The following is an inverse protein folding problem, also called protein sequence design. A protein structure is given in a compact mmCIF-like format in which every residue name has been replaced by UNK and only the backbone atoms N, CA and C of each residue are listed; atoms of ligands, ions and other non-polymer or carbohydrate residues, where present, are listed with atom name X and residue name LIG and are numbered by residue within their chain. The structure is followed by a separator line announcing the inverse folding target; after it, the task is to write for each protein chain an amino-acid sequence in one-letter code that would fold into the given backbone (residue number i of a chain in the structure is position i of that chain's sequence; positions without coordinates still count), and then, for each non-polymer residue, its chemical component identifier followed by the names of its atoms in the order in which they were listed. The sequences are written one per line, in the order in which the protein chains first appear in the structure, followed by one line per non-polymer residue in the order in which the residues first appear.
data_IF_387345313036
#
_entry.id   IF_387345313036
#
_cell.length_a   1.000
_cell.length_b   1.000
_cell.length_c   1.000
_cell.angle_alpha   90.00
_cell.angle_beta   90.00
_cell.angle_gamma   90.00
#
_symmetry.space_group_name_H-M   'P 1'
#
loop_
_entity.id
_entity.type
_entity.pdbx_description
1 polymer ?
#
# COMPACT_ATOMS: atom_id res chain seq x y z
N UNK A 1 -5.41 -22.94 -3.93
CA UNK A 1 -4.11 -23.72 -4.25
C UNK A 1 -4.11 -24.97 -5.75
N UNK A 2 -3.08 -24.45 -6.65
CA UNK A 2 -3.69 -24.79 -7.75
C UNK A 2 -2.35 -25.80 -8.29
N UNK A 3 -2.46 -26.22 -9.10
CA UNK A 3 -1.27 -27.48 -10.08
C UNK A 3 -0.98 -27.12 -11.48
N UNK A 4 -0.10 -26.56 -11.55
CA UNK A 4 0.11 -26.81 -12.96
C UNK A 4 0.38 -28.01 -13.76
N UNK A 5 -0.37 -28.21 -14.62
CA UNK A 5 -0.68 -29.94 -15.24
C UNK A 5 -0.67 -29.69 -16.90
N UNK A 6 0.17 -30.23 -17.37
CA UNK A 6 0.37 -29.78 -19.16
C UNK A 6 -0.30 -28.44 -19.79
N UNK A 7 0.24 -27.60 -19.07
CA UNK A 7 0.32 -25.82 -19.28
C UNK A 7 -1.42 -25.79 -18.98
N UNK A 8 -1.99 -26.83 -17.85
CA UNK A 8 -2.94 -26.07 -17.73
C UNK A 8 -3.38 -25.93 -16.11
N UNK A 9 -3.93 -25.32 -15.65
CA UNK A 9 -3.86 -24.99 -13.68
C UNK A 9 -5.46 -25.74 -13.61
N UNK A 10 -5.01 -26.50 -12.65
CA UNK A 10 -6.06 -28.11 -12.00
C UNK A 10 -6.14 -28.09 -10.78
N UNK A 11 -6.97 -28.68 -9.99
CA UNK A 11 -7.35 -28.90 -8.88
C UNK A 11 -7.07 -27.47 -7.86
N UNK A 12 -8.07 -26.70 -8.10
CA UNK A 12 -8.18 -25.34 -8.16
C UNK A 12 -9.04 -25.69 -6.76
N UNK A 13 -8.01 -25.08 -5.48
CA UNK A 13 -8.81 -25.35 -4.03
C UNK A 13 -8.76 -23.64 -3.56
N UNK A 14 -10.19 -23.04 -3.49
CA UNK A 14 -10.31 -21.81 -3.06
C UNK A 14 -9.55 -21.49 -1.89
N UNK A 15 -9.55 -20.28 -1.25
CA UNK A 15 -9.05 -20.16 0.17
C UNK A 15 -9.65 -20.18 1.29
N UNK A 16 -9.61 -20.41 2.27
CA UNK A 16 -10.12 -20.68 3.64
C UNK A 16 -11.24 -19.63 4.09
N UNK A 17 -10.54 -18.06 3.53
CA UNK A 17 -11.25 -17.08 4.28
C UNK A 17 -12.15 -16.12 3.18
N UNK A 18 -12.30 -17.16 1.52
CA UNK A 18 -12.71 -16.47 0.52
C UNK A 18 -14.25 -17.20 0.53
N UNK A 19 -15.65 -16.11 0.13
CA UNK A 19 -17.07 -16.29 -0.07
C UNK A 19 -17.89 -15.76 -1.26
N UNK A 20 -19.10 -16.65 -1.26
CA UNK A 20 -19.78 -15.91 -2.34
C UNK A 20 -20.45 -14.44 -1.78
N UNK A 21 -20.51 -14.12 -0.48
CA UNK A 21 -20.87 -13.30 0.57
C UNK A 21 -20.35 -12.08 0.01
N UNK A 22 -18.72 -11.47 0.14
CA UNK A 22 -17.84 -10.80 -0.54
C UNK A 22 -17.16 -10.60 -1.42
N UNK A 23 -16.34 -10.09 -1.92
CA UNK A 23 -14.97 -9.74 -2.40
C UNK A 23 -13.77 -10.13 -1.76
N UNK A 24 -13.04 -10.85 -2.23
CA UNK A 24 -11.83 -10.81 -2.16
C UNK A 24 -10.51 -10.54 -3.67
N UNK A 25 -9.84 -9.91 -3.26
CA UNK A 25 -9.26 -9.06 -4.21
C UNK A 25 -7.84 -8.98 -4.10
N UNK A 26 -7.33 -8.55 -5.15
CA UNK A 26 -5.52 -7.90 -5.32
C UNK A 26 -5.12 -8.52 -4.20
N UNK A 27 -4.76 -9.85 -4.04
CA UNK A 27 -3.66 -10.01 -3.45
C UNK A 27 -1.95 -9.67 -3.28
N UNK A 28 -1.34 -9.31 -2.60
CA UNK A 28 -0.30 -9.16 -2.45
C UNK A 28 0.70 -10.24 -1.06
N UNK A 29 1.94 -10.54 -1.58
CA UNK A 29 2.50 -11.60 -0.85
C UNK A 29 3.65 -10.21 0.53
N UNK A 30 3.70 -10.37 1.76
CA UNK A 30 5.05 -10.26 1.89
C UNK A 30 6.17 -10.71 1.21
N UNK A 31 7.00 -10.01 1.48
CA UNK A 31 8.77 -10.75 0.82
C UNK A 31 9.30 -11.48 1.50
N UNK A 32 8.66 -12.20 2.62
CA UNK A 32 9.36 -13.43 3.39
C UNK A 32 8.02 -14.58 2.78
N UNK A 33 6.98 -14.12 1.95
CA UNK A 33 6.00 -14.94 1.80
C UNK A 33 4.74 -15.46 2.71
N UNK A 34 5.00 -15.18 4.00
CA UNK A 34 4.63 -15.46 5.33
C UNK A 34 3.18 -14.75 5.58
N UNK A 35 2.87 -13.58 5.01
CA UNK A 35 1.75 -12.83 5.25
C UNK A 35 1.75 -12.62 3.85
N UNK A 36 -0.03 -12.56 3.48
CA UNK A 36 -1.06 -12.34 1.99
C UNK A 36 -1.57 -11.10 2.26
N UNK A 37 -1.72 -10.06 2.06
CA UNK A 37 -2.33 -8.65 2.01
C UNK A 37 -3.03 -9.01 0.94
N UNK A 38 -4.56 -8.49 1.10
CA UNK A 38 -5.59 -8.28 0.01
C UNK A 38 -6.48 -7.32 0.19
N UNK A 39 -7.27 -6.83 -0.52
CA UNK A 39 -8.90 -6.16 -0.83
C UNK A 39 -10.29 -6.81 -0.28
N UNK A 40 -10.98 -6.45 0.67
CA UNK A 40 -12.09 -6.99 0.86
C UNK A 40 -13.16 -6.19 1.21
N UNK A 41 -14.43 -6.64 1.34
CA UNK A 41 -15.68 -5.93 1.42
C UNK A 41 -16.38 -7.01 2.70
N UNK A 42 -15.56 -7.58 2.98
CA UNK A 42 -16.21 -9.01 4.08
C UNK A 42 -16.15 -8.31 5.56
N UNK A 43 -17.19 -8.68 6.61
CA UNK A 43 -17.69 -8.68 7.55
C UNK A 43 -16.62 -7.77 8.63
N UNK A 44 -16.12 -6.48 9.10
CA UNK A 44 -15.15 -5.34 10.09
C UNK A 44 -14.47 -4.52 9.01
N UNK A 45 -15.17 -4.52 7.51
CA UNK A 45 -14.63 -3.53 7.13
C UNK A 45 -15.54 -2.22 7.37
N UNK A 46 -14.54 -1.12 7.38
CA UNK A 46 -15.03 0.14 7.84
C UNK A 46 -15.55 0.73 7.14
N UNK A 47 -15.20 0.70 5.12
CA UNK A 47 -15.56 2.07 4.12
C UNK A 47 -16.25 0.59 3.15
N UNK A 48 -15.96 0.71 2.20
CA UNK A 48 -16.41 0.43 0.77
C UNK A 48 -15.64 -0.98 0.69
N UNK A 49 -14.61 -0.75 0.53
CA UNK A 49 -13.46 -1.93 0.82
C UNK A 49 -12.31 -1.58 1.27
N UNK A 50 -11.43 -2.72 2.31
CA UNK A 50 -10.37 -2.47 3.24
C UNK A 50 -9.66 -3.56 3.05
N UNK A 51 -8.05 -3.23 3.58
CA UNK A 51 -7.30 -4.04 3.26
C UNK A 51 -7.09 -4.76 4.38
N UNK A 52 -6.92 -5.94 4.26
CA UNK A 52 -6.98 -7.26 5.16
C UNK A 52 -5.43 -7.63 5.03
N UNK A 53 -4.53 -8.26 5.95
CA UNK A 53 -3.31 -9.33 6.22
C UNK A 53 -4.58 -10.68 6.73
N UNK A 54 -3.60 -11.62 6.24
CA UNK A 54 -3.67 -13.31 6.98
C UNK A 54 -2.12 -13.63 6.84
N UNK A 55 -1.94 -14.80 7.80
CA UNK A 55 -1.38 -15.19 8.16
C UNK A 55 -1.02 -16.34 7.04
N UNK A 56 -0.09 -16.95 6.52
CA UNK A 56 0.23 -18.08 5.81
C UNK A 56 1.42 -18.92 6.84
N UNK A 57 0.48 -20.04 7.11
CA UNK A 57 1.40 -20.89 8.31
C UNK A 57 2.12 -21.79 7.92
N UNK A 58 3.31 -22.49 7.94
CA UNK A 58 4.27 -23.38 7.99
C UNK A 58 3.21 -24.27 6.80
N UNK A 59 2.65 -25.18 7.65
CA UNK A 59 1.27 -26.33 6.81
C UNK A 59 1.13 -25.91 5.35
N UNK A 60 0.85 -24.71 4.87
CA UNK A 60 0.37 -23.50 3.55
C UNK A 60 -0.95 -23.51 3.83
N UNK A 61 -1.88 -23.60 5.08
CA UNK A 61 -2.53 -22.97 5.52
C UNK A 61 -2.74 -21.44 5.78
N UNK A 62 -4.09 -21.12 6.11
CA UNK A 62 -4.03 -19.53 6.05
C UNK A 62 -4.68 -19.27 7.62
N UNK A 63 -4.35 -18.56 8.25
CA UNK A 63 -5.28 -17.71 9.57
C UNK A 63 -6.23 -17.23 9.56
N UNK A 64 -6.97 -16.28 10.71
CA UNK A 64 -8.26 -15.48 10.48
C UNK A 64 -7.24 -14.10 9.65
N UNK A 65 -8.23 -13.37 8.72
CA UNK A 65 -8.46 -12.25 8.17
C UNK A 65 -8.29 -11.07 9.36
N UNK A 66 -7.10 -10.34 9.34
CA UNK A 66 -7.65 -9.05 10.52
C UNK A 66 -7.60 -7.83 9.26
N UNK A 67 -8.52 -7.01 9.43
CA UNK A 67 -8.23 -5.32 9.03
C UNK A 67 -6.99 -4.73 9.27
N UNK A 68 -6.61 -4.20 8.89
CA UNK A 68 -5.23 -3.24 8.72
C UNK A 68 -5.37 -1.86 10.27
N UNK A 69 -7.08 -1.78 10.07
CA UNK A 69 -7.29 -0.59 10.93
C UNK A 69 -7.20 0.73 10.60
N UNK A 70 -8.03 1.39 10.79
CA UNK A 70 -8.27 2.81 10.37
C UNK A 70 -7.15 3.89 9.85
N UNK A 71 -6.03 3.42 10.08
CA UNK A 71 -4.90 4.08 9.88
C UNK A 71 -4.72 4.02 8.35
N UNK A 72 -5.05 2.93 7.79
CA UNK A 72 -4.81 2.31 6.45
C UNK A 72 -5.85 2.23 5.87
N UNK A 73 -6.98 1.69 6.22
CA UNK A 73 -8.60 1.49 5.87
C UNK A 73 -9.30 3.29 6.35
N UNK A 74 -10.43 3.29 5.51
CA UNK A 74 -10.77 4.68 5.71
C UNK A 74 -12.25 4.53 5.42
N UNK A 75 -13.42 5.74 5.27
CA UNK A 75 -14.71 5.07 4.49
C UNK A 75 -14.89 4.82 2.92
N UNK A 76 -13.74 5.03 2.44
CA UNK A 76 -13.44 4.74 1.16
C UNK A 76 -13.30 3.57 0.47
N UNK A 77 -12.45 2.67 -0.54
CA UNK A 77 -12.11 2.29 -1.44
C UNK A 77 -10.53 1.95 -0.99
N UNK A 78 -10.11 1.11 0.10
CA UNK A 78 -8.42 1.03 0.23
C UNK A 78 -8.58 -0.56 -0.83
N UNK A 79 -7.62 -0.43 -1.62
CA UNK A 79 -7.62 -1.79 -2.40
C UNK A 79 -5.64 -1.52 -3.12
N UNK A 80 -5.45 -2.92 -4.19
CA UNK A 80 -3.95 -3.03 -4.77
C UNK A 80 -2.82 -2.90 -3.74
N UNK A 81 -3.01 -3.59 -2.47
CA UNK A 81 -1.90 -3.43 -2.04
C UNK A 81 -0.59 -3.82 -2.44
N UNK A 82 0.56 -3.65 -2.16
CA UNK A 82 1.73 -3.83 -2.41
C UNK A 82 2.74 -3.57 -1.32
N UNK A 83 3.84 -4.83 -1.06
CA UNK A 83 4.80 -4.68 0.04
C UNK A 83 6.33 -5.06 -0.38
N UNK A 84 6.85 -4.03 0.31
CA UNK A 84 8.16 -3.99 -0.45
C UNK A 84 9.11 -4.56 0.46
N UNK A 85 10.54 -5.20 0.06
CA UNK A 85 11.79 -5.54 1.29
C UNK A 85 12.06 -4.49 1.86
N UNK A 86 11.48 -3.06 2.26
CA UNK A 86 12.13 -2.30 2.76
C UNK A 86 10.86 -1.57 4.24
N UNK A 87 9.74 -2.64 4.30
CA UNK A 87 8.60 -2.86 5.12
C UNK A 87 7.69 -1.27 4.63
N UNK A 88 7.56 -1.02 3.59
CA UNK A 88 6.78 -0.38 2.90
C UNK A 88 5.33 -1.16 2.22
N UNK A 89 4.31 -0.89 3.14
CA UNK A 89 2.97 -1.01 2.59
C UNK A 89 2.89 0.23 1.28
N UNK A 90 2.31 0.15 0.08
CA UNK A 90 1.87 0.49 -0.96
C UNK A 90 0.09 0.22 -1.40
N UNK A 91 -0.65 1.52 -1.58
CA UNK A 91 -1.62 0.47 -1.51
C UNK A 91 -2.85 1.99 -2.62
N UNK A 92 -3.63 1.90 -2.94
CA UNK A 92 -4.61 2.78 -3.67
C UNK A 92 -6.04 3.22 -2.84
N UNK A 93 -6.43 4.50 -2.83
CA UNK A 93 -7.14 4.92 -2.23
C UNK A 93 -7.80 5.68 -2.58
N UNK A 94 -9.34 5.71 -2.49
CA UNK A 94 -10.40 7.19 -2.74
C UNK A 94 -10.61 8.09 -1.52
N UNK A 95 -10.25 7.19 -0.54
CA UNK A 95 -11.08 7.78 1.17
C UNK A 95 -9.41 9.01 1.57
N UNK A 96 -8.40 8.53 1.39
CA UNK A 96 -7.21 9.18 1.79
C UNK A 96 -7.19 10.84 1.06
N UNK A 97 -6.74 11.57 1.18
CA UNK A 97 -6.63 13.48 1.18
C UNK A 97 -5.58 12.86 -0.13
N UNK A 98 -6.06 12.76 -1.41
CA UNK A 98 -5.79 13.00 -2.72
C UNK A 98 -5.18 13.85 -3.74
N UNK A 99 -5.41 13.53 -4.86
CA UNK A 99 -5.34 14.20 -5.78
C UNK A 99 -6.42 14.05 -6.92
N UNK A 100 -6.91 12.74 -6.97
CA UNK A 100 -8.15 11.96 -8.30
C UNK A 100 -9.11 11.59 -7.46
N UNK A 101 -9.24 10.64 -8.14
CA UNK A 101 -9.98 8.90 -7.88
C UNK A 101 -9.03 7.92 -6.95
N UNK A 102 -8.64 6.71 -7.38
CA UNK A 102 -7.68 6.17 -6.72
C UNK A 102 -6.46 6.78 -6.99
N UNK A 103 -6.18 7.18 -5.70
CA UNK A 103 -4.20 7.20 -5.37
C UNK A 103 -3.42 6.48 -4.25
N UNK A 104 -2.33 6.67 -5.01
CA UNK A 104 -1.66 5.64 -4.58
C UNK A 104 -0.84 6.14 -3.13
N UNK A 105 -0.92 5.61 -2.08
CA UNK A 105 -0.40 5.96 -0.85
C UNK A 105 0.94 4.92 -0.49
N UNK A 106 1.41 5.13 0.53
CA UNK A 106 2.52 4.70 1.33
C UNK A 106 2.56 4.85 2.96
N UNK A 107 2.68 3.47 3.60
CA UNK A 107 2.70 3.67 4.92
C UNK A 107 4.14 2.49 5.11
N UNK A 108 4.78 3.16 6.17
CA UNK A 108 5.86 2.13 6.57
C UNK A 108 4.95 1.21 8.16
N UNK A 109 5.45 -0.30 7.41
CA UNK A 109 5.46 -0.88 9.00
C UNK A 109 6.21 -1.36 9.48
N UNK A 110 5.89 -0.79 10.95
CA UNK A 110 6.68 -0.59 12.03
C UNK A 110 7.34 -2.19 12.60
N UNK A 111 7.91 -2.37 13.58
CA UNK A 111 8.66 -3.62 13.89
C UNK A 111 7.39 -4.43 14.71
N UNK A 112 6.18 -3.36 15.24
CA UNK A 112 5.46 -3.95 15.99
C UNK A 112 3.96 -4.58 15.12
N UNK A 113 4.28 -4.25 13.61
CA UNK A 113 3.27 -4.38 13.39
C UNK A 113 1.93 -3.46 13.14
N UNK A 114 2.50 -2.30 13.76
CA UNK A 114 1.51 -1.29 13.36
C UNK A 114 2.42 0.22 12.11
N UNK A 115 1.12 0.86 11.50
CA UNK A 115 1.74 1.40 10.51
C UNK A 115 1.82 3.14 11.01
N UNK A 116 3.20 3.69 10.11
CA UNK A 116 3.16 5.32 10.48
C UNK A 116 2.41 5.76 9.31
N UNK A 117 2.58 7.27 9.92
CA UNK A 117 1.42 7.68 8.58
C UNK A 117 1.52 8.09 7.42
N UNK A 118 0.49 7.58 6.71
CA UNK A 118 0.28 7.49 5.34
C UNK A 118 0.56 8.92 4.81
N UNK A 119 1.63 8.14 3.48
CA UNK A 119 1.32 9.23 2.64
C UNK A 119 1.18 9.51 1.13
N UNK A 120 0.92 10.32 0.93
CA UNK A 120 0.55 9.99 -0.86
C UNK A 120 1.47 10.40 -1.32
N UNK A 121 2.05 9.34 -3.05
CA UNK A 121 3.25 9.46 -3.47
C UNK A 121 3.43 10.46 -4.24
N UNK A 122 3.00 11.00 -4.70
CA UNK A 122 2.81 12.38 -5.30
C UNK A 122 2.51 12.55 -6.83
N UNK A 123 1.96 13.77 -7.37
CA UNK A 123 1.93 13.97 -8.56
C UNK A 123 2.75 13.32 -9.68
N UNK A 124 3.87 12.85 -9.69
CA UNK A 124 4.66 12.21 -10.81
C UNK A 124 3.89 10.17 -10.93
N UNK A 125 3.13 10.11 -9.65
CA UNK A 125 2.17 8.69 -9.60
C UNK A 125 1.25 8.88 -9.84
N UNK A 126 0.15 9.85 -8.69
CA UNK A 126 -0.92 10.50 -9.06
C UNK A 126 -1.63 11.55 -9.68
N UNK A 127 -2.47 11.56 -10.33
CA UNK A 127 -2.92 12.22 -11.58
C UNK A 127 -4.56 12.64 -10.85
N UNK A 128 -5.41 13.41 -11.67
CA UNK A 128 -6.93 13.41 -11.20
C UNK A 128 -7.31 12.46 -11.41
N UNK A 129 -7.35 11.01 -11.58
CA UNK A 129 -7.85 10.14 -12.34
C UNK A 129 -7.99 8.64 -11.09
N UNK A 130 -7.74 7.75 -11.24
CA UNK A 130 -7.39 6.47 -11.02
C UNK A 130 -5.80 6.08 -11.15
N UNK A 131 -4.75 5.78 -9.93
CA UNK A 131 -3.77 5.16 -10.31
C UNK A 131 -3.79 3.84 -9.19
N UNK A 132 -3.25 3.07 -9.52
CA UNK A 132 -3.51 1.92 -8.67
C UNK A 132 -2.02 0.91 -9.35
N UNK A 133 -1.99 -0.27 -8.69
CA UNK A 133 -1.44 -1.34 -9.07
C UNK A 133 -0.08 -0.93 -8.35
N UNK A 134 0.80 -0.38 -8.07
CA UNK A 134 1.76 0.10 -7.78
C UNK A 134 3.05 -0.92 -7.40
N UNK A 135 3.89 -0.73 -8.20
CA UNK A 135 5.04 -1.50 -7.63
C UNK A 135 6.82 -1.31 -8.02
N UNK A 136 7.40 -1.59 -6.69
CA UNK A 136 8.92 -0.92 -6.87
C UNK A 136 10.00 -2.14 -6.74
N UNK A 137 10.55 -1.99 -7.44
CA UNK A 137 12.31 -2.68 -6.93
C UNK A 137 13.07 -1.76 -6.35
N UNK A 138 13.27 -1.82 -5.18
CA UNK A 138 14.01 -1.40 -4.36
C UNK A 138 15.83 -0.79 -4.29
N UNK A 139 15.81 -1.79 -5.49
CA UNK A 139 17.38 -2.20 -5.74
C UNK A 139 17.48 -0.96 -7.25
N UNK A 140 16.80 -1.29 -7.51
CA UNK A 140 17.02 -0.24 -8.94
C UNK A 140 16.52 0.92 -9.15
N UNK A 141 15.10 0.73 -8.06
CA UNK A 141 14.28 2.45 -7.93
C UNK A 141 13.21 2.02 -8.77
N UNK A 142 13.18 0.94 -9.88
CA UNK A 142 12.57 1.19 -10.99
C UNK A 142 10.90 0.49 -10.67
N UNK A 143 10.14 0.93 -10.93
CA UNK A 143 8.69 0.21 -10.98
C UNK A 143 7.66 0.86 -11.66
N UNK A 144 6.40 -0.07 -11.41
CA UNK A 144 5.40 0.10 -12.96
C UNK A 144 4.36 0.73 -11.91
N UNK A 145 2.92 0.41 -12.19
CA UNK A 145 1.21 1.60 -11.45
C UNK A 145 0.85 1.48 -13.04
N UNK A 146 -0.54 1.17 -12.43
CA UNK A 146 -1.72 1.29 -13.53
C UNK A 146 -2.17 2.36 -13.35
N UNK A 147 -3.02 3.51 -14.84
CA UNK A 147 -3.41 4.36 -14.49
C UNK A 147 -4.29 4.74 -15.81
N UNK A 148 -5.48 5.28 -15.52
CA UNK A 148 -6.60 5.62 -16.28
C UNK A 148 -6.28 7.59 -17.11
N UNK A 149 -5.07 7.77 -16.47
CA UNK A 149 -5.46 9.28 -16.81
C UNK A 149 -5.07 9.34 -18.52
N UNK A 150 -5.60 10.53 -18.53
CA UNK A 150 -5.35 11.59 -20.14
C UNK A 150 -4.36 10.92 -21.25
N UNK A 151 -4.17 11.04 -22.28
CA UNK A 151 -2.88 11.25 -23.40
C UNK A 151 -2.85 9.10 -22.64
N UNK A 152 -3.54 8.67 -22.43
CA UNK A 152 -2.99 6.87 -22.65
C UNK A 152 -3.43 6.00 -23.91
N UNK A 153 -3.11 4.91 -24.23
CA UNK A 153 -3.40 4.26 -25.54
C UNK A 153 -4.57 3.55 -24.72
N UNK A 154 -5.27 2.89 -24.03
CA UNK A 154 -5.99 2.42 -23.16
C UNK A 154 -7.21 2.76 -22.21
N UNK A 155 -8.07 2.30 -21.41
CA UNK A 155 -8.93 2.25 -20.29
C UNK A 155 -7.42 2.89 -18.92
N UNK A 156 -7.22 1.37 -18.83
CA UNK A 156 -6.33 1.15 -17.61
C UNK A 156 -4.30 1.04 -18.90
N UNK A 157 -3.68 1.33 -18.49
CA UNK A 157 -2.62 1.49 -19.12
C UNK A 157 -1.39 1.38 -18.42
N UNK A 158 -0.42 0.87 -18.61
CA UNK A 158 0.93 0.27 -17.43
C UNK A 158 1.71 1.54 -17.84
N UNK A 159 2.18 1.79 -16.51
CA UNK A 159 3.36 3.51 -16.55
C UNK A 159 4.73 2.73 -15.93
N UNK A 160 5.73 3.49 -16.66
CA UNK A 160 6.99 3.09 -15.89
C UNK A 160 7.71 4.36 -14.79
N UNK A 161 8.08 4.20 -13.53
CA UNK A 161 9.10 5.27 -13.17
C UNK A 161 10.12 5.36 -12.53
N UNK A 162 11.03 5.94 -12.23
CA UNK A 162 12.01 6.05 -11.57
C UNK A 162 12.21 7.13 -10.73
N UNK A 163 11.96 6.16 -9.12
CA UNK A 163 11.79 7.22 -8.01
C UNK A 163 13.95 7.74 -8.04
N UNK A 164 13.83 8.52 -7.52
CA UNK A 164 14.94 9.72 -8.04
C UNK A 164 15.13 10.05 -6.61
N UNK A 165 13.95 10.04 -5.45
CA UNK A 165 14.16 10.68 -3.94
C UNK A 165 12.72 9.71 -3.14
N UNK A 166 13.62 9.14 -2.39
CA UNK A 166 12.61 8.48 -0.82
C UNK A 166 11.54 9.32 -0.91
N UNK A 167 10.38 9.13 -0.42
CA UNK A 167 9.41 9.37 -0.09
C UNK A 167 9.23 10.10 1.58
N UNK A 168 10.18 9.68 1.99
CA UNK A 168 10.21 10.43 3.74
C UNK A 168 10.98 11.25 3.36
N UNK A 169 10.08 12.32 4.11
CA UNK A 169 9.85 13.63 4.47
C UNK A 169 11.05 14.04 5.55
N UNK A 170 12.52 13.37 5.34
CA UNK A 170 13.71 13.85 6.66
C UNK A 170 13.42 15.48 6.35
N UNK A 171 13.02 16.19 7.00
CA UNK A 171 13.02 17.62 7.83
C UNK A 171 14.46 18.12 9.03
N UNK A 172 15.21 18.21 7.87
CA UNK A 172 16.10 18.57 9.02
C UNK A 172 16.41 20.00 9.24
N UNK A 173 15.46 20.73 10.21
CA UNK A 173 15.16 21.88 11.22
C UNK A 173 16.61 22.24 11.90
N UNK A 174 17.11 23.25 10.87
CA UNK A 174 18.19 23.73 11.85
C UNK A 174 17.84 25.32 12.49
N UNK A 175 17.95 26.17 13.49
CA UNK A 175 17.64 27.07 14.02
C UNK A 175 18.51 27.41 15.26
N UNK A 176 18.48 28.57 15.71
CA UNK A 176 19.07 29.80 16.87
C UNK A 176 18.42 29.42 17.41
N UNK A 177 18.31 29.10 18.73
CA UNK A 177 17.24 28.89 20.27
C UNK A 177 18.04 29.93 20.70
N UNK A 178 17.24 31.31 20.91
CA UNK A 178 17.42 32.76 21.38
C UNK A 178 16.48 33.02 22.43
N UNK A 179 16.67 33.70 23.95
CA UNK A 179 16.15 34.27 24.82
C UNK A 179 15.02 35.36 24.50
N UNK A 180 14.00 35.42 24.41
CA UNK A 180 12.53 36.11 24.23
C UNK A 180 12.51 37.68 24.46
N UNK A 181 13.64 38.15 25.53
CA UNK A 181 13.69 39.08 26.48
C UNK A 181 15.22 40.05 25.40
N UNK A 182 15.97 39.24 25.92
CA UNK A 182 17.84 39.38 25.49
C UNK A 182 18.26 39.02 23.72
N UNK A 183 17.57 38.24 23.31
CA UNK A 183 17.96 37.86 22.22
C UNK A 183 19.34 37.33 22.33
N UNK A 184 19.63 36.81 23.31
CA UNK A 184 20.89 36.40 23.28
C UNK A 184 20.75 34.59 22.49
N UNK A 185 21.95 33.81 22.60
CA UNK A 185 21.57 32.62 21.81
C UNK A 185 21.68 32.22 23.04
N UNK A 186 21.06 30.66 23.05
CA UNK A 186 20.95 29.80 23.96
C UNK A 186 22.35 28.00 23.45
N UNK A 187 23.31 28.12 23.83
CA UNK A 187 23.97 27.56 23.15
C UNK A 187 24.09 25.79 23.78
N UNK A 188 23.05 25.36 24.66
CA UNK A 188 22.83 24.17 25.53
C UNK A 188 20.96 23.64 24.79
N UNK A 189 20.85 23.96 24.08
CA UNK A 189 19.10 24.00 23.27
C UNK A 189 18.86 22.96 22.13
#
# INVERSE_FOLDING_TARGET
KASLENDKWTNVTELSFDSNNYSTAHPALSPDGKTLYFASDMPGTLGQSDLFKVKINDDGTFGTPENLGNKINTEGRETFPFVNDENEIYFASDGHPGLGGLDVFVSKINTDGSFSEVQNVGENVNSPKDDFAYLIDTKSRRGFFSSNRDGGQGYDDIYKFLETKRLICEQLLYGEITDLTTAELLSDA
#
